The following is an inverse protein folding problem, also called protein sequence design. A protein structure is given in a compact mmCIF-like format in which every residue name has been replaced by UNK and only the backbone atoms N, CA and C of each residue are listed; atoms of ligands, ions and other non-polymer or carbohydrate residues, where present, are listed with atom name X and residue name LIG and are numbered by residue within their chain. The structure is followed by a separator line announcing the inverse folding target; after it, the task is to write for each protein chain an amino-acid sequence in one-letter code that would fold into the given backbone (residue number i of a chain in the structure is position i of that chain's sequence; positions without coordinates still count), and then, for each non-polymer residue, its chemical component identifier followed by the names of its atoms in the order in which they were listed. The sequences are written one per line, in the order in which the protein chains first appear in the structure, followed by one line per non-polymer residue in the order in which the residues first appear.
data_IF_511396870127
#
_entry.id   IF_511396870127
#
_cell.length_a   1.000
_cell.length_b   1.000
_cell.length_c   1.000
_cell.angle_alpha   90.00
_cell.angle_beta   90.00
_cell.angle_gamma   90.00
#
_symmetry.space_group_name_H-M   'P 1'
#
loop_
_entity.id
_entity.type
_entity.pdbx_description
1 polymer ?
#
# COMPACT_ATOMS: atom_id res chain seq x y z
N UNK A 1 -25.54 -30.66 16.06
CA UNK A 1 -25.51 -30.37 14.61
C UNK A 1 -24.78 -30.03 13.64
N UNK A 2 -24.94 -30.75 12.36
CA UNK A 2 -23.59 -31.51 11.56
C UNK A 2 -22.70 -30.86 11.15
N UNK A 3 -21.30 -31.14 11.28
CA UNK A 3 -20.15 -31.05 11.08
C UNK A 3 -20.14 -31.21 9.62
N UNK A 4 -20.13 -30.52 8.70
CA UNK A 4 -19.75 -30.76 7.03
C UNK A 4 -19.85 -29.51 6.30
N UNK A 5 -19.27 -28.80 6.66
CA UNK A 5 -18.65 -27.53 5.76
C UNK A 5 -17.27 -28.08 5.13
N UNK A 6 -18.32 -29.00 4.24
CA UNK A 6 -16.56 -29.81 3.23
C UNK A 6 -16.36 -28.38 2.24
N UNK A 7 -14.57 -28.68 2.53
CA UNK A 7 -14.11 -27.65 1.84
C UNK A 7 -14.14 -28.09 0.45
N UNK A 8 -15.01 -27.40 -0.68
CA UNK A 8 -15.81 -26.87 -1.70
C UNK A 8 -14.09 -26.29 -2.30
N UNK A 9 -13.23 -27.23 -2.21
CA UNK A 9 -11.65 -26.44 -2.82
C UNK A 9 -12.28 -26.24 -4.39
N UNK A 10 -11.84 -24.67 -4.83
CA UNK A 10 -12.57 -24.27 -6.05
C UNK A 10 -11.14 -24.73 -6.56
N UNK A 11 -11.01 -26.06 -6.94
CA UNK A 11 -10.18 -26.38 -7.73
C UNK A 11 -9.94 -25.57 -9.03
N UNK A 12 -10.97 -25.09 -9.89
CA UNK A 12 -11.22 -24.38 -10.76
C UNK A 12 -10.86 -22.76 -10.67
N UNK A 13 -10.39 -22.10 -9.35
CA UNK A 13 -10.47 -21.48 -9.22
C UNK A 13 -8.38 -21.23 -9.52
N UNK A 14 -8.22 -22.56 -8.08
CA UNK A 14 -6.63 -23.04 -8.22
C UNK A 14 -6.09 -23.00 -9.87
N UNK A 15 -6.67 -23.56 -10.55
CA UNK A 15 -6.76 -23.67 -12.20
C UNK A 15 -6.23 -22.31 -12.84
N UNK A 16 -7.51 -21.82 -12.50
CA UNK A 16 -7.06 -20.18 -13.02
C UNK A 16 -6.20 -19.57 -12.59
N UNK A 17 -5.84 -19.83 -11.13
CA UNK A 17 -4.72 -18.70 -10.54
C UNK A 17 -3.00 -19.45 -11.07
N UNK A 18 -2.88 -20.58 -11.28
CA UNK A 18 -1.93 -21.58 -12.12
C UNK A 18 -1.92 -20.79 -13.53
N UNK A 19 -2.96 -20.42 -14.31
CA UNK A 19 -3.34 -20.05 -15.59
C UNK A 19 -2.56 -18.54 -15.61
N UNK A 20 -3.30 -17.95 -14.74
CA UNK A 20 -2.68 -16.10 -14.47
C UNK A 20 -1.26 -16.33 -14.18
N UNK A 21 -0.41 -16.84 -13.29
CA UNK A 21 0.81 -16.83 -12.94
C UNK A 21 1.81 -17.97 -14.25
N UNK A 22 1.22 -18.31 -14.99
CA UNK A 22 1.67 -19.27 -15.80
C UNK A 22 1.30 -18.01 -17.64
N UNK A 23 0.37 -17.29 -17.23
CA UNK A 23 0.71 -16.09 -18.18
C UNK A 23 1.45 -15.07 -17.97
N UNK A 24 1.84 -14.50 -16.86
CA UNK A 24 2.87 -13.60 -16.08
C UNK A 24 3.69 -14.18 -16.48
N UNK A 25 4.34 -15.25 -16.14
CA UNK A 25 5.75 -15.96 -16.19
C UNK A 25 6.36 -15.80 -17.67
N UNK A 26 5.41 -15.91 -18.18
CA UNK A 26 5.34 -16.29 -19.79
C UNK A 26 5.64 -14.69 -20.30
N UNK A 27 4.98 -13.90 -20.41
CA UNK A 27 5.07 -12.82 -20.30
C UNK A 27 6.59 -11.51 -20.08
N UNK A 28 7.09 -12.25 -18.35
CA UNK A 28 8.06 -12.04 -18.34
C UNK A 28 9.63 -12.53 -18.99
N UNK A 29 9.16 -13.68 -19.54
CA UNK A 29 10.28 -14.58 -20.03
C UNK A 29 10.45 -13.39 -21.45
N UNK A 30 9.17 -14.00 -22.54
CA UNK A 30 8.96 -13.23 -23.89
C UNK A 30 9.46 -12.02 -23.69
N UNK A 31 9.32 -11.10 -22.46
CA UNK A 31 10.27 -9.51 -22.57
C UNK A 31 11.52 -9.69 -22.46
N UNK A 32 11.95 -10.41 -21.96
CA UNK A 32 13.69 -10.69 -21.59
C UNK A 32 14.05 -11.68 -23.06
N UNK A 33 13.35 -12.19 -23.63
CA UNK A 33 14.02 -13.25 -24.94
C UNK A 33 13.97 -12.03 -26.18
N UNK A 34 12.56 -11.47 -25.90
CA UNK A 34 12.16 -10.94 -27.55
C UNK A 34 13.16 -9.64 -27.37
N UNK A 35 13.83 -9.40 -26.86
CA UNK A 35 15.13 -7.83 -26.13
C UNK A 35 15.12 -7.24 -27.35
N UNK A 36 15.43 -7.41 -28.89
CA UNK A 36 15.84 -7.10 -30.00
C UNK A 36 14.50 -6.52 -30.75
N UNK A 37 13.39 -6.58 -30.55
CA UNK A 37 12.34 -6.39 -31.25
C UNK A 37 11.89 -4.74 -30.28
N UNK A 38 11.31 -3.93 -31.42
CA UNK A 38 10.71 -2.62 -30.98
C UNK A 38 9.88 -2.51 -29.86
N UNK A 39 10.29 -1.55 -29.04
CA UNK A 39 9.54 -1.88 -27.43
C UNK A 39 8.35 -1.23 -27.83
N UNK A 40 7.81 -0.59 -28.59
CA UNK A 40 6.18 -0.49 -29.03
C UNK A 40 5.33 -1.96 -29.18
N UNK A 41 5.72 -2.79 -29.65
CA UNK A 41 4.80 -4.12 -29.77
C UNK A 41 5.48 -4.66 -29.24
N UNK A 42 6.91 -4.47 -28.11
CA UNK A 42 6.37 -5.71 -26.31
C UNK A 42 5.63 -5.32 -25.96
N UNK A 43 5.32 -3.64 -25.38
CA UNK A 43 4.55 -2.88 -24.90
C UNK A 43 2.80 -3.40 -25.22
N UNK A 44 2.23 -3.36 -26.38
CA UNK A 44 1.07 -3.43 -26.39
C UNK A 44 0.68 -4.64 -25.94
N UNK A 45 1.57 -5.92 -26.79
CA UNK A 45 1.30 -7.54 -26.25
C UNK A 45 1.66 -7.41 -25.09
N UNK A 46 2.17 -6.69 -24.00
CA UNK A 46 1.98 -6.66 -22.72
C UNK A 46 0.99 -6.36 -21.84
N UNK A 47 0.02 -5.41 -22.21
CA UNK A 47 -0.72 -4.67 -22.00
C UNK A 47 -2.05 -5.80 -22.67
N UNK A 48 -1.74 -6.14 -23.53
CA UNK A 48 -2.96 -7.44 -23.62
C UNK A 48 -2.99 -8.58 -23.22
N UNK A 49 -1.92 -9.11 -22.53
CA UNK A 49 -1.73 -10.47 -21.91
C UNK A 49 -2.49 -9.95 -20.34
N UNK A 50 -1.94 -8.61 -19.71
CA UNK A 50 -2.26 -8.25 -18.48
C UNK A 50 -3.50 -8.31 -18.71
N UNK A 51 -4.04 -7.75 -19.21
CA UNK A 51 -5.98 -7.27 -19.53
C UNK A 51 -6.39 -8.37 -19.53
N UNK A 52 -6.01 -9.55 -20.21
CA UNK A 52 -6.83 -10.87 -20.33
C UNK A 52 -6.25 -11.49 -19.08
N UNK A 53 -5.10 -11.43 -18.07
CA UNK A 53 -4.91 -12.17 -17.13
C UNK A 53 -6.48 -11.41 -16.26
N UNK A 54 -6.07 -10.44 -15.89
CA UNK A 54 -7.24 -9.19 -15.28
C UNK A 54 -8.26 -9.86 -15.02
N UNK A 55 -8.94 -10.23 -16.61
CA UNK A 55 -10.11 -10.66 -16.51
C UNK A 55 -10.58 -12.30 -16.38
N UNK A 56 -9.78 -12.78 -16.46
CA UNK A 56 -9.56 -14.29 -15.50
C UNK A 56 -9.79 -14.05 -14.10
N UNK A 57 -8.70 -12.94 -13.50
CA UNK A 57 -8.75 -13.10 -11.90
C UNK A 57 -10.07 -12.20 -11.99
N UNK A 58 -10.95 -11.62 -12.76
CA UNK A 58 -11.87 -10.80 -12.15
C UNK A 58 -13.29 -11.82 -12.24
N UNK A 59 -12.94 -12.71 -12.75
CA UNK A 59 -13.76 -13.57 -12.99
C UNK A 59 -14.06 -15.25 -12.55
N UNK A 60 -12.72 -15.20 -11.24
CA UNK A 60 -12.92 -15.84 -9.80
C UNK A 60 -13.56 -15.58 -8.60
N UNK A 61 -13.94 -16.30 -8.06
CA UNK A 61 -14.38 -16.02 -6.91
C UNK A 61 -13.65 -15.26 -5.93
N UNK A 62 -12.36 -15.00 -5.72
CA UNK A 62 -11.80 -14.34 -4.92
C UNK A 62 -12.27 -13.09 -5.66
N UNK A 63 -12.16 -12.45 -6.93
CA UNK A 63 -12.00 -11.35 -7.66
C UNK A 63 -13.32 -10.77 -7.67
N UNK A 64 -14.82 -11.88 -7.69
CA UNK A 64 -15.96 -11.30 -7.78
C UNK A 64 -16.45 -10.55 -6.65
N UNK A 65 -15.60 -11.49 -5.32
CA UNK A 65 -15.63 -10.67 -3.62
C UNK A 65 -14.79 -9.25 -3.73
N UNK A 66 -13.53 -9.18 -4.36
CA UNK A 66 -12.77 -8.47 -3.88
C UNK A 66 -13.51 -6.90 -4.67
N UNK A 67 -14.31 -7.50 -6.14
CA UNK A 67 -15.27 -6.55 -6.47
C UNK A 67 -16.25 -6.17 -5.54
N UNK A 68 -16.73 -6.74 -5.15
CA UNK A 68 -18.10 -6.24 -4.40
C UNK A 68 -17.61 -5.59 -3.03
N UNK A 69 -16.40 -5.67 -2.88
CA UNK A 69 -15.87 -5.41 -1.14
C UNK A 69 -15.16 -3.57 -1.90
N UNK A 70 -14.57 -3.75 -3.49
CA UNK A 70 -14.19 -2.32 -3.79
C UNK A 70 -15.78 -1.68 -3.79
N UNK A 71 -16.59 -2.16 -4.35
CA UNK A 71 -18.28 -1.33 -4.10
C UNK A 71 -18.58 -1.19 -2.78
N UNK A 72 -18.12 -1.60 -1.78
CA UNK A 72 -18.82 -1.72 -0.74
C UNK A 72 -17.88 -0.74 0.12
N UNK A 73 -16.33 -0.38 -0.30
CA UNK A 73 -15.61 0.55 0.38
C UNK A 73 -15.88 1.92 -0.46
N UNK A 74 -16.47 1.53 -1.45
CA UNK A 74 -16.50 3.16 -2.00
C UNK A 74 -18.00 4.03 -1.26
N UNK A 75 -19.33 2.43 -0.77
CA UNK A 75 -19.91 3.43 0.17
C UNK A 75 -19.58 3.81 1.79
N UNK A 76 -18.63 2.84 1.81
CA UNK A 76 -17.59 3.35 3.37
C UNK A 76 -17.27 4.82 3.02
N UNK A 77 -16.38 4.84 2.60
CA UNK A 77 -15.70 6.63 1.81
C UNK A 77 -16.49 7.37 1.76
N UNK A 78 -17.83 7.36 1.33
CA UNK A 78 -19.13 8.51 1.19
C UNK A 78 -19.01 8.42 2.88
N UNK A 79 -19.02 7.51 3.83
CA UNK A 79 -19.31 8.14 5.43
C UNK A 79 -18.14 8.89 6.27
N UNK A 80 -16.90 9.09 5.16
CA UNK A 80 -15.88 9.82 5.86
C UNK A 80 -16.50 10.94 5.68
N UNK A 81 -16.60 11.59 6.70
CA UNK A 81 -16.78 12.89 6.69
C UNK A 81 -15.97 13.87 6.72
N UNK A 82 -15.25 14.55 5.38
CA UNK A 82 -14.12 15.45 5.28
C UNK A 82 -13.74 16.29 6.55
N UNK A 83 -12.62 16.47 7.64
CA UNK A 83 -12.80 17.57 7.97
C UNK A 83 -12.80 19.40 7.30
N UNK A 84 -13.94 19.89 7.49
CA UNK A 84 -13.56 21.10 7.51
C UNK A 84 -12.89 22.14 7.44
N UNK A 85 -12.05 22.95 6.21
CA UNK A 85 -10.45 23.67 6.75
C UNK A 85 -10.34 24.14 8.03
N UNK A 86 -11.74 24.76 8.58
CA UNK A 86 -10.98 25.22 10.04
C UNK A 86 -11.11 23.94 10.69
N UNK A 87 -11.59 22.81 10.88
CA UNK A 87 -11.32 21.62 11.92
C UNK A 87 -9.85 21.54 11.43
N UNK A 88 -9.38 21.35 10.14
CA UNK A 88 -8.15 20.70 10.08
C UNK A 88 -6.98 21.71 10.24
N UNK A 89 -7.47 23.02 10.45
CA UNK A 89 -6.24 24.38 10.61
C UNK A 89 -6.39 24.07 12.49
N UNK A 90 -7.82 23.77 12.65
CA UNK A 90 -7.43 23.55 14.25
C UNK A 90 -6.80 22.69 14.84
N UNK A 91 -6.59 21.33 14.18
CA UNK A 91 -6.40 20.06 14.77
C UNK A 91 -4.43 20.11 14.58
N UNK A 92 -4.12 20.75 13.26
CA UNK A 92 -2.69 21.33 12.95
C UNK A 92 -2.34 22.37 14.29
N UNK A 93 -2.83 23.19 14.08
CA UNK A 93 -2.54 24.21 15.12
C UNK A 93 -2.14 23.52 16.49
N UNK A 94 -3.05 22.63 17.35
CA UNK A 94 -2.67 21.83 18.40
C UNK A 94 -1.73 21.13 18.81
N UNK A 95 -1.42 20.33 17.41
CA UNK A 95 -0.43 19.50 17.12
C UNK A 95 0.93 19.92 17.20
N UNK A 96 1.31 21.30 16.53
CA UNK A 96 2.03 22.18 16.17
C UNK A 96 2.19 22.99 17.62
N UNK A 97 1.41 23.31 18.30
CA UNK A 97 1.83 23.80 19.86
C UNK A 97 2.01 22.64 20.89
N UNK A 98 1.93 21.30 20.75
CA UNK A 98 2.24 20.60 21.46
C UNK A 98 4.00 20.42 20.74
N UNK A 99 3.94 19.48 19.77
CA UNK A 99 5.19 19.66 19.20
C UNK A 99 6.55 20.32 19.46
N UNK A 100 5.93 22.29 19.28
CA UNK A 100 6.79 22.70 19.91
C UNK A 100 7.60 23.19 21.36
N UNK A 101 5.97 22.58 22.14
CA UNK A 101 6.13 22.71 23.47
C UNK A 101 7.30 21.79 24.07
N UNK A 102 7.16 20.60 23.40
CA UNK A 102 8.20 19.32 23.50
C UNK A 102 9.58 19.74 22.75
N UNK A 103 9.68 20.30 21.64
CA UNK A 103 11.04 20.94 21.07
C UNK A 103 11.87 21.51 21.80
N UNK A 104 11.02 22.78 22.55
CA UNK A 104 11.64 23.63 23.80
C UNK A 104 12.29 23.25 24.66
N UNK A 105 11.44 22.02 25.47
CA UNK A 105 11.72 21.20 26.60
C UNK A 105 12.77 20.42 26.10
N UNK A 106 13.11 19.76 25.52
CA UNK A 106 14.18 18.75 24.72
C UNK A 106 15.76 19.99 24.64
N UNK A 107 14.96 20.74 23.55
CA UNK A 107 16.15 21.86 23.38
C UNK A 107 16.94 22.01 24.60
N UNK A 108 16.09 22.92 25.34
CA UNK A 108 16.34 23.54 26.82
C UNK A 108 17.18 22.72 27.73
N UNK A 109 17.14 21.02 27.76
CA UNK A 109 17.46 19.98 28.67
C UNK A 109 18.72 19.72 28.11
N UNK A 110 18.79 19.01 26.48
CA UNK A 110 19.72 19.09 25.76
C UNK A 110 21.13 20.25 26.04
N UNK A 111 20.37 21.60 25.66
CA UNK A 111 21.82 22.58 26.08
C UNK A 111 21.85 22.32 27.66
N UNK A 112 21.66 22.45 28.39
CA UNK A 112 22.17 22.57 29.88
C UNK A 112 22.62 21.32 29.80
N UNK A 113 22.44 20.02 29.84
CA UNK A 113 23.62 18.72 29.61
C UNK A 113 24.59 18.91 29.23
N UNK A 114 24.93 19.70 28.01
CA UNK A 114 26.06 20.08 27.48
C UNK A 114 27.19 20.89 28.01
N UNK A 115 26.43 21.95 28.70
CA UNK A 115 27.17 22.58 29.29
C UNK A 115 27.16 22.17 30.57
N UNK A 116 26.78 21.39 31.38
CA UNK A 116 27.51 21.14 32.45
C UNK A 116 28.31 19.78 32.31
N UNK A 117 28.13 19.34 30.99
CA UNK A 117 29.04 18.06 30.51
C UNK A 117 30.44 18.90 30.37
N UNK A 118 30.23 19.95 29.43
CA UNK A 118 31.02 20.32 29.64
C UNK A 118 32.58 21.24 30.19
N UNK A 119 31.65 22.01 31.21
CA UNK A 119 32.11 22.02 32.66
C UNK A 119 33.14 21.09 33.38
N UNK A 120 32.33 19.90 33.52
CA UNK A 120 32.78 18.86 34.41
C UNK A 120 34.18 18.12 33.75
N UNK A 121 34.09 17.80 32.13
CA UNK A 121 35.13 17.69 31.51
C UNK A 121 36.23 18.30 30.79
N UNK A 122 35.93 19.62 31.63
CA UNK A 122 36.99 20.94 31.15
C UNK A 122 37.34 20.82 29.24
N UNK A 123 36.39 20.28 28.69
CA UNK A 123 36.35 20.50 27.25
C UNK A 123 35.56 21.55 27.32
N UNK A 124 35.37 22.69 26.58
CA UNK A 124 34.58 23.85 26.05
C UNK A 124 34.45 25.06 27.58
N UNK A 125 34.89 25.98 27.00
CA UNK A 125 34.51 27.39 26.90
C UNK A 125 33.19 27.46 25.58
#
# INVERSE_FOLDING_TARGET
MSEKTENQSNALDMFKWVVIFALLAGLVTANTVYGEISVLYRAIAAVVVVVIAGFIAASTEKGSTFLSFAKESRTEVRKVVWPTRQEANQTTLIVLAATLIMALILWGLDGIIVRVVGFITGIGA
#
